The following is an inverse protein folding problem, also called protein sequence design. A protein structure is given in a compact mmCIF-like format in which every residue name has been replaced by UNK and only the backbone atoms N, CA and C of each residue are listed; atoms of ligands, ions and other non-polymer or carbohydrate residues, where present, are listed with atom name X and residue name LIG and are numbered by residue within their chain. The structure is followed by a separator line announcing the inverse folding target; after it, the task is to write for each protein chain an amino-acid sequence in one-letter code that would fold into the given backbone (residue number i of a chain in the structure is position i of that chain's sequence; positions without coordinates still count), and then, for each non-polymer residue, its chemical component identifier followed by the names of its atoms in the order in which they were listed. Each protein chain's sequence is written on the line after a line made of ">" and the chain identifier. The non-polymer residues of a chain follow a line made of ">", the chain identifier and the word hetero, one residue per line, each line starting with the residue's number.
data_IF_555604357482
#
_entry.id   IF_555604357482
#
_cell.length_a   1.000
_cell.length_b   1.000
_cell.length_c   1.000
_cell.angle_alpha   90.00
_cell.angle_beta   90.00
_cell.angle_gamma   90.00
#
_symmetry.space_group_name_H-M   'P 1'
#
loop_
_entity.id
_entity.type
_entity.pdbx_description
1 polymer ?
#
# COMPACT_ATOMS: atom_id res chain seq x y z
N UNK A 1 -22.19 -0.92 -14.57
CA UNK A 1 -22.22 -0.58 -12.64
C UNK A 1 -20.50 -0.35 -12.63
N UNK A 2 -20.14 1.13 -12.50
CA UNK A 2 -19.13 1.66 -12.64
C UNK A 2 -18.73 2.87 -11.68
N UNK A 3 -17.35 2.68 -10.60
CA UNK A 3 -16.99 3.70 -9.70
C UNK A 3 -16.55 4.59 -10.75
N UNK A 4 -16.24 6.29 -10.33
CA UNK A 4 -16.34 7.29 -10.55
C UNK A 4 -15.30 8.14 -9.43
N UNK A 5 -14.21 9.23 -9.79
CA UNK A 5 -14.05 9.92 -8.72
C UNK A 5 -14.27 10.92 -9.89
N UNK A 6 -15.10 12.27 -8.58
CA UNK A 6 -15.17 13.79 -8.60
C UNK A 6 -14.61 14.18 -8.32
N UNK A 7 -13.62 15.17 -8.48
CA UNK A 7 -13.50 16.53 -8.04
C UNK A 7 -13.73 18.03 -8.50
N UNK A 8 -14.02 18.54 -7.80
CA UNK A 8 -14.63 20.15 -7.54
C UNK A 8 -13.55 21.11 -6.66
N UNK A 9 -13.20 22.05 -7.10
CA UNK A 9 -13.22 23.41 -6.27
C UNK A 9 -14.30 24.32 -5.93
N UNK A 10 -14.24 24.11 -4.97
CA UNK A 10 -15.45 25.70 -4.21
C UNK A 10 -15.04 26.90 -4.71
N UNK A 11 -15.61 27.46 -5.58
CA UNK A 11 -15.49 29.11 -6.19
C UNK A 11 -16.44 30.00 -5.10
N UNK A 12 -17.65 29.42 -4.59
CA UNK A 12 -18.62 30.15 -3.57
C UNK A 12 -18.76 29.24 -2.36
N UNK A 13 -17.96 29.62 -0.92
CA UNK A 13 -18.20 28.89 -0.49
C UNK A 13 -19.44 29.06 0.69
N UNK A 14 -20.60 28.77 0.16
CA UNK A 14 -22.15 28.88 1.15
C UNK A 14 -22.75 27.86 1.95
N UNK A 15 -23.59 27.88 2.71
CA UNK A 15 -24.27 26.85 3.57
C UNK A 15 -24.90 26.37 2.49
N UNK A 16 -25.00 24.55 2.86
CA UNK A 16 -26.14 23.97 1.82
C UNK A 16 -25.28 23.50 0.51
N UNK A 17 -24.07 24.01 0.19
CA UNK A 17 -23.76 23.76 -1.01
C UNK A 17 -23.56 21.98 -1.27
N UNK A 18 -23.04 21.50 -0.50
CA UNK A 18 -22.87 20.15 -0.28
C UNK A 18 -23.84 19.63 -0.69
N UNK A 19 -25.13 20.05 0.24
CA UNK A 19 -26.72 19.40 0.04
C UNK A 19 -27.05 19.24 -1.29
N UNK A 20 -27.10 20.81 -2.14
CA UNK A 20 -27.42 20.72 -3.26
C UNK A 20 -26.46 20.04 -4.40
N UNK A 21 -25.68 19.34 -4.33
CA UNK A 21 -24.79 18.37 -5.26
C UNK A 21 -25.04 17.28 -4.62
N UNK A 22 -25.34 17.09 -3.61
CA UNK A 22 -25.64 15.59 -3.07
C UNK A 22 -27.02 14.96 -3.74
N UNK A 23 -27.95 16.26 -3.80
CA UNK A 23 -29.51 16.33 -4.27
C UNK A 23 -29.45 15.88 -5.53
N UNK A 24 -28.44 16.78 -6.42
CA UNK A 24 -28.33 16.25 -7.68
C UNK A 24 -27.72 15.55 -8.05
N UNK A 25 -27.09 14.58 -7.47
CA UNK A 25 -26.41 13.72 -7.76
C UNK A 25 -27.34 12.45 -6.99
N UNK A 26 -27.97 12.31 -6.34
CA UNK A 26 -29.07 11.71 -6.26
C UNK A 26 -30.23 11.78 -6.80
N UNK A 27 -31.04 12.57 -7.60
CA UNK A 27 -31.75 12.73 -8.55
C UNK A 27 -31.51 12.55 -9.88
N UNK A 28 -29.86 12.07 -10.08
CA UNK A 28 -29.51 11.56 -11.32
C UNK A 28 -29.37 10.35 -11.38
N UNK A 29 -29.43 9.35 -9.52
CA UNK A 29 -29.35 7.70 -9.29
C UNK A 29 -27.98 8.08 -9.04
N UNK A 30 -26.82 8.76 -9.15
CA UNK A 30 -25.78 8.71 -8.78
C UNK A 30 -25.09 8.11 -7.10
N UNK A 31 -25.12 7.08 -7.09
CA UNK A 31 -24.94 6.75 -5.05
C UNK A 31 -23.26 8.04 -4.82
N UNK A 32 -23.55 8.58 -3.57
CA UNK A 32 -22.15 9.02 -2.90
C UNK A 32 -21.58 7.43 -2.66
N UNK A 33 -20.55 7.15 -2.73
CA UNK A 33 -19.80 5.91 -1.54
C UNK A 33 -19.07 6.93 -0.63
N UNK A 34 -18.25 7.82 -1.17
CA UNK A 34 -17.49 9.02 0.06
C UNK A 34 -17.31 10.08 -0.50
N UNK A 35 -17.02 10.69 0.67
CA UNK A 35 -16.70 12.58 0.26
C UNK A 35 -15.77 12.99 1.26
N UNK A 36 -15.15 13.91 0.81
CA UNK A 36 -14.37 14.04 2.04
C UNK A 36 -13.24 15.48 1.03
N UNK A 37 -13.37 16.64 1.95
CA UNK A 37 -11.95 17.80 1.42
C UNK A 37 -10.63 17.62 1.39
N UNK A 38 -10.03 17.70 0.38
CA UNK A 38 -9.01 17.51 -0.17
C UNK A 38 -8.16 18.69 -0.27
N UNK A 39 -6.95 18.74 -0.30
CA UNK A 39 -5.47 19.86 -0.24
C UNK A 39 -6.50 20.98 -0.85
N UNK A 40 -6.09 22.18 -0.64
CA UNK A 40 -6.02 23.37 -1.80
C UNK A 40 -7.86 23.92 -1.65
N UNK A 41 -8.67 23.51 -1.00
CA UNK A 41 -9.85 23.66 -0.85
C UNK A 41 -10.71 22.80 -2.24
N UNK A 42 -10.02 21.59 -2.58
CA UNK A 42 -10.72 20.87 -3.29
C UNK A 42 -12.04 19.86 -2.37
N UNK A 43 -12.63 19.22 -3.37
CA UNK A 43 -13.34 18.58 -3.03
C UNK A 43 -13.60 17.23 -3.75
N UNK A 44 -13.29 15.86 -2.90
CA UNK A 44 -13.38 14.23 -3.77
C UNK A 44 -14.71 13.61 -3.40
N UNK A 45 -14.70 13.24 -4.29
CA UNK A 45 -15.86 12.20 -4.21
C UNK A 45 -16.09 11.15 -4.86
N UNK A 46 -16.09 9.91 -4.33
CA UNK A 46 -16.00 8.48 -5.07
C UNK A 46 -17.55 8.26 -5.52
N UNK A 47 -18.26 8.26 -6.30
CA UNK A 47 -19.59 7.85 -6.50
C UNK A 47 -19.52 6.58 -7.03
N UNK A 48 -20.73 6.09 -7.39
CA UNK A 48 -21.10 5.01 -8.23
C UNK A 48 -22.48 5.15 -9.04
N UNK A 49 -22.36 4.57 -10.31
CA UNK A 49 -23.66 4.53 -11.03
C UNK A 49 -23.96 3.07 -11.99
N UNK A 50 -24.80 2.91 -11.92
CA UNK A 50 -25.51 1.44 -13.06
C UNK A 50 -24.82 2.18 -14.41
N UNK A 51 -24.91 3.22 -14.91
CA UNK A 51 -24.77 3.95 -16.29
C UNK A 51 -24.08 4.61 -16.29
N UNK A 52 -22.71 5.13 -16.94
CA UNK A 52 -22.22 6.23 -17.34
C UNK A 52 -22.77 7.17 -18.02
N UNK A 53 -23.58 7.43 -18.62
CA UNK A 53 -24.59 8.46 -18.73
C UNK A 53 -25.34 9.33 -17.81
N UNK A 54 -25.39 8.95 -16.37
CA UNK A 54 -26.04 9.41 -15.72
C UNK A 54 -24.73 10.27 -14.90
N UNK A 55 -23.06 9.82 -15.24
CA UNK A 55 -22.16 10.76 -14.29
C UNK A 55 -22.25 12.19 -15.57
N UNK A 56 -22.33 11.42 -16.74
CA UNK A 56 -21.62 12.57 -17.74
C UNK A 56 -22.67 13.93 -17.87
N UNK A 57 -24.71 13.09 -17.65
CA UNK A 57 -25.34 14.37 -17.11
C UNK A 57 -25.05 15.22 -15.71
N UNK A 58 -24.29 14.60 -15.01
CA UNK A 58 -23.83 15.44 -13.88
C UNK A 58 -22.92 16.23 -14.10
N UNK A 59 -21.68 15.84 -15.34
CA UNK A 59 -20.88 16.43 -15.52
C UNK A 59 -21.36 18.25 -16.82
N UNK A 60 -22.40 17.67 -17.19
CA UNK A 60 -22.52 18.66 -17.84
C UNK A 60 -23.38 19.76 -17.09
N UNK A 61 -24.48 19.69 -16.20
CA UNK A 61 -25.00 19.91 -15.47
C UNK A 61 -24.29 20.82 -14.49
N UNK A 62 -23.32 20.48 -14.04
CA UNK A 62 -22.09 20.51 -12.69
C UNK A 62 -21.38 21.72 -13.43
N UNK A 63 -20.69 21.49 -14.75
CA UNK A 63 -19.86 22.24 -15.70
C UNK A 63 -20.71 23.72 -15.95
N UNK A 64 -21.97 23.91 -15.42
CA UNK A 64 -22.61 25.18 -15.86
C UNK A 64 -22.69 26.09 -14.37
N UNK A 65 -22.39 25.13 -13.07
CA UNK A 65 -22.70 26.07 -11.72
C UNK A 65 -21.53 27.32 -11.89
N UNK A 66 -22.08 28.12 -11.11
CA UNK A 66 -20.93 29.36 -10.84
C UNK A 66 -20.32 28.81 -9.28
N UNK A 67 -20.66 28.46 -8.42
CA UNK A 67 -20.20 27.97 -7.26
C UNK A 67 -19.25 26.90 -6.95
N UNK A 68 -19.05 26.34 -8.18
CA UNK A 68 -18.38 24.99 -8.14
C UNK A 68 -17.60 25.36 -9.41
N UNK A 69 -15.95 25.03 -9.67
CA UNK A 69 -15.52 24.12 -10.56
C UNK A 69 -15.09 22.65 -10.80
N UNK A 70 -15.76 22.09 -11.65
CA UNK A 70 -15.54 20.87 -11.52
C UNK A 70 -13.66 20.52 -12.42
N UNK A 71 -13.29 20.00 -11.98
CA UNK A 71 -11.77 19.48 -12.02
C UNK A 71 -11.33 18.61 -12.67
N UNK A 72 -12.08 17.24 -12.39
CA UNK A 72 -11.95 15.56 -12.56
C UNK A 72 -13.43 14.73 -12.44
N UNK A 73 -13.55 14.37 -13.32
CA UNK A 73 -14.82 12.87 -13.66
C UNK A 73 -13.93 11.99 -14.72
N UNK A 74 -13.89 11.42 -13.92
CA UNK A 74 -12.96 9.68 -14.51
C UNK A 74 -13.00 8.42 -13.13
N UNK A 75 -12.49 7.37 -13.86
CA UNK A 75 -12.61 6.57 -13.40
C UNK A 75 -11.01 6.33 -11.83
N UNK A 76 -11.74 6.06 -10.94
CA UNK A 76 -11.20 6.27 -9.95
C UNK A 76 -9.94 5.90 -10.18
N UNK A 77 -8.80 6.45 -9.25
CA UNK A 77 -7.01 6.13 -9.28
C UNK A 77 -6.60 5.78 -8.00
N UNK A 78 -6.07 4.71 -7.65
CA UNK A 78 -5.63 4.44 -6.33
C UNK A 78 -5.80 5.84 -5.28
N UNK A 79 -5.03 6.88 -5.79
CA UNK A 79 -4.91 7.98 -5.23
C UNK A 79 -5.70 8.96 -4.95
N UNK A 80 -6.74 9.15 -5.81
CA UNK A 80 -8.48 9.83 -5.89
C UNK A 80 -9.00 9.00 -4.57
N UNK A 81 -8.57 7.70 -4.21
CA UNK A 81 -9.61 6.64 -3.52
C UNK A 81 -9.26 7.41 -1.91
N UNK A 82 -7.48 7.58 -1.72
CA UNK A 82 -6.82 7.22 -1.08
C UNK A 82 -7.07 8.92 -0.45
N UNK A 83 -7.09 9.63 -0.91
CA UNK A 83 -7.38 11.54 -1.25
C UNK A 83 -8.20 11.93 -0.39
N UNK A 84 -9.69 11.06 -1.02
CA UNK A 84 -11.12 10.82 -0.58
C UNK A 84 -11.46 10.43 0.85
N UNK A 85 -10.40 9.16 1.40
CA UNK A 85 -10.71 8.50 2.35
C UNK A 85 -10.08 9.42 3.53
N UNK A 86 -8.64 10.40 3.58
CA UNK A 86 -7.92 10.80 4.02
C UNK A 86 -7.53 12.12 4.64
N UNK A 87 -8.19 13.00 3.31
CA UNK A 87 -8.71 14.31 3.02
C UNK A 87 -7.20 15.08 2.19
N UNK A 88 -6.60 14.18 1.96
CA UNK A 88 -5.24 14.43 1.41
C UNK A 88 -4.53 13.74 0.81
N UNK A 89 -3.43 14.46 -0.52
CA UNK A 89 -3.01 14.05 -1.20
C UNK A 89 -1.69 12.57 -0.91
N UNK A 90 -1.59 11.22 -1.39
CA UNK A 90 -0.49 10.70 -0.76
C UNK A 90 0.70 11.17 -1.80
N UNK A 91 1.80 11.43 -1.06
CA UNK A 91 3.06 12.37 -1.91
C UNK A 91 3.59 11.13 -2.50
N UNK A 92 4.19 11.42 -4.00
CA UNK A 92 5.01 10.55 -4.73
C UNK A 92 6.20 11.25 -4.93
N UNK A 93 6.97 10.02 -5.07
CA UNK A 93 8.72 10.73 -5.83
C UNK A 93 8.22 11.33 -7.22
N UNK A 94 8.99 12.32 -7.40
CA UNK A 94 9.02 12.70 -8.45
C UNK A 94 9.69 12.20 -9.29
N UNK A 95 10.61 11.75 -9.18
CA UNK A 95 11.40 11.18 -10.46
C UNK A 95 11.17 9.51 -10.44
N UNK A 96 10.59 9.23 -9.77
CA UNK A 96 10.14 7.90 -9.69
C UNK A 96 8.67 7.34 -9.15
N UNK A 97 7.95 6.81 -10.44
CA UNK A 97 6.14 7.00 -10.29
C UNK A 97 5.72 5.79 -9.21
N UNK A 98 6.42 4.68 -9.63
CA UNK A 98 6.48 3.74 -8.33
C UNK A 98 6.63 3.74 -7.30
N UNK A 99 7.16 4.79 -6.71
CA UNK A 99 7.75 5.17 -5.24
C UNK A 99 7.09 6.00 -4.49
N UNK A 100 6.02 5.49 -3.08
CA UNK A 100 5.33 5.92 -2.11
C UNK A 100 6.01 6.41 -1.16
N UNK A 101 5.85 7.60 -0.56
CA UNK A 101 6.51 7.97 0.91
C UNK A 101 5.15 8.21 1.97
N UNK A 102 5.44 7.38 3.00
CA UNK A 102 4.46 7.83 4.15
C UNK A 102 5.29 8.18 5.40
N UNK A 103 4.65 8.50 6.47
CA UNK A 103 5.18 8.76 7.74
C UNK A 103 4.87 7.83 8.69
N UNK A 104 5.54 7.57 9.48
CA UNK A 104 4.88 6.49 10.85
C UNK A 104 3.71 6.83 11.38
N UNK A 105 3.50 8.22 11.44
CA UNK A 105 2.27 9.16 11.98
C UNK A 105 1.19 8.86 11.00
N UNK A 106 1.53 8.18 10.19
CA UNK A 106 0.02 8.12 8.77
C UNK A 106 0.57 6.66 8.50
N UNK A 107 0.85 5.95 9.63
CA UNK A 107 0.61 4.41 9.37
C UNK A 107 -0.72 3.85 9.17
N UNK A 108 -1.66 4.41 9.36
CA UNK A 108 -3.05 4.09 9.21
C UNK A 108 -3.26 4.48 7.59
N UNK A 109 -3.57 5.61 6.90
CA UNK A 109 -3.23 5.39 5.53
C UNK A 109 -2.28 4.74 4.69
N UNK A 110 -0.88 4.30 5.16
CA UNK A 110 -0.23 3.12 4.80
C UNK A 110 -1.11 1.86 4.81
N UNK A 111 -1.69 1.37 5.64
CA UNK A 111 -2.37 0.32 5.65
C UNK A 111 -3.75 0.25 4.97
N UNK A 112 -4.73 1.93 4.79
CA UNK A 112 -5.85 1.88 4.19
C UNK A 112 -4.82 1.87 2.52
N UNK A 113 -3.46 2.24 1.93
CA UNK A 113 -3.07 1.94 1.07
C UNK A 113 -3.12 0.64 0.20
N UNK A 114 -2.35 0.11 1.35
CA UNK A 114 -1.79 -1.45 1.08
C UNK A 114 -3.19 -2.54 0.90
N UNK A 115 -4.11 -1.93 1.77
CA UNK A 115 -4.85 -3.52 1.95
C UNK A 115 -5.99 -2.81 0.34
N UNK A 116 -5.92 -1.77 -0.19
CA UNK A 116 -6.61 -1.90 -1.57
C UNK A 116 -5.38 -2.06 -2.63
N UNK A 117 -4.32 -1.64 -2.60
CA UNK A 117 -3.28 -3.11 -3.63
C UNK A 117 -3.90 -4.45 -3.44
N UNK A 118 -3.97 -4.88 -2.28
CA UNK A 118 -4.13 -6.11 -2.02
C UNK A 118 -5.43 -6.75 -2.47
N UNK A 119 -6.93 -5.76 -2.94
CA UNK A 119 -7.90 -6.61 -3.53
C UNK A 119 -7.56 -6.40 -4.87
N UNK A 120 -6.59 -5.93 -5.40
CA UNK A 120 -6.54 -6.25 -6.93
C UNK A 120 -5.96 -7.88 -6.91
N UNK A 121 -6.28 -8.22 -8.27
CA UNK A 121 -6.10 -9.50 -8.92
C UNK A 121 -4.92 -9.64 -9.57
N UNK A 122 -4.40 -10.75 -9.47
CA UNK A 122 -3.07 -11.02 -10.30
C UNK A 122 -1.52 -10.94 -9.83
N UNK A 123 -0.56 -10.59 -10.42
CA UNK A 123 0.80 -10.46 -10.30
C UNK A 123 0.75 -9.20 -9.69
N UNK A 124 1.53 -9.31 -8.14
CA UNK A 124 1.93 -7.88 -8.00
C UNK A 124 2.73 -7.90 -6.75
N UNK A 125 4.29 -7.08 -7.19
CA UNK A 125 5.34 -7.37 -6.30
C UNK A 125 5.80 -5.67 -5.82
N UNK A 126 5.28 -5.98 -4.30
CA UNK A 126 5.52 -4.59 -3.44
C UNK A 126 6.32 -4.85 -2.81
N UNK A 127 8.08 -3.83 -2.96
CA UNK A 127 8.78 -3.36 -1.95
C UNK A 127 8.23 -2.58 -0.78
N UNK A 128 8.72 -2.67 0.71
CA UNK A 128 8.69 -2.32 1.43
C UNK A 128 9.85 -1.89 1.87
N UNK A 129 10.45 -0.71 2.27
CA UNK A 129 11.70 0.28 2.80
C UNK A 129 11.43 0.83 4.17
N UNK A 130 11.92 1.11 5.08
CA UNK A 130 11.81 1.77 5.71
C UNK A 130 13.02 1.56 7.06
N UNK A 131 13.45 1.79 8.23
CA UNK A 131 14.17 1.88 9.43
C UNK A 131 14.02 0.43 9.98
N UNK A 132 14.34 -0.25 10.95
CA UNK A 132 13.80 -1.14 11.67
C UNK A 132 12.68 -0.37 12.76
N UNK A 133 11.81 -1.93 12.95
CA UNK A 133 10.86 -1.18 14.11
C UNK A 133 10.07 -0.06 13.80
N UNK A 134 9.99 0.93 12.41
CA UNK A 134 9.50 2.11 12.05
C UNK A 134 7.88 1.03 11.84
N UNK A 135 7.50 0.00 11.51
CA UNK A 135 5.79 -0.31 11.39
C UNK A 135 5.68 -1.64 10.04
N UNK A 136 7.12 -1.68 9.55
CA UNK A 136 6.99 -2.35 7.99
C UNK A 136 5.84 -3.37 8.47
N UNK A 137 6.10 -4.85 9.01
CA UNK A 137 5.59 -5.82 9.30
C UNK A 137 4.10 -5.46 9.56
N UNK A 138 4.04 -5.14 10.22
CA UNK A 138 2.44 -4.60 10.99
C UNK A 138 1.60 -3.97 10.20
N UNK A 139 2.57 -3.10 9.65
CA UNK A 139 1.29 -2.77 8.35
C UNK A 139 0.89 -3.54 7.19
N UNK A 140 2.10 -4.62 7.09
CA UNK A 140 1.52 -5.33 5.83
C UNK A 140 0.85 -6.67 6.48
N UNK A 141 0.91 -6.83 7.76
CA UNK A 141 -0.05 -7.32 8.19
C UNK A 141 -1.54 -6.79 8.39
N UNK A 142 -1.45 -5.76 8.62
CA UNK A 142 -3.39 -4.79 8.96
C UNK A 142 -3.64 -5.04 7.69
N UNK A 143 -2.72 -4.51 6.53
CA UNK A 143 -3.44 -3.99 5.60
C UNK A 143 -4.28 -5.39 4.86
N UNK A 144 -3.71 -7.20 5.41
CA UNK A 144 -3.86 -7.96 4.65
C UNK A 144 -4.96 -8.18 5.24
N UNK A 145 -5.42 -8.09 6.82
CA UNK A 145 -6.68 -8.13 7.48
C UNK A 145 -7.81 -7.33 6.93
N UNK A 146 -7.20 -5.44 6.57
CA UNK A 146 -8.30 -5.09 6.33
C UNK A 146 -8.82 -5.28 4.62
N UNK A 147 -8.18 -6.13 4.01
CA UNK A 147 -8.54 -6.60 2.16
C UNK A 147 -9.08 -7.56 2.63
N UNK A 148 -8.87 -8.37 3.79
CA UNK A 148 -10.05 -9.99 4.04
C UNK A 148 -8.85 -10.81 3.24
N UNK A 149 -7.65 -10.94 3.06
CA UNK A 149 -7.14 -11.25 3.02
C UNK A 149 -5.99 -12.56 3.68
N UNK A 150 -5.32 -13.84 3.26
CA UNK A 150 -4.76 -14.59 4.17
C UNK A 150 -3.51 -14.30 3.90
N UNK A 151 -2.54 -14.00 4.87
CA UNK A 151 -1.00 -13.83 4.54
C UNK A 151 0.09 -14.61 5.13
N UNK A 152 1.16 -15.00 4.23
CA UNK A 152 1.80 -16.18 4.53
C UNK A 152 3.37 -15.30 4.68
N UNK A 153 4.11 -15.62 5.67
CA UNK A 153 5.52 -15.69 5.83
C UNK A 153 6.60 -16.86 5.31
N UNK A 154 6.87 -16.38 3.91
CA UNK A 154 8.06 -17.13 3.58
C UNK A 154 9.29 -16.88 3.98
N UNK A 155 9.64 -15.60 4.50
CA UNK A 155 10.64 -15.28 5.42
C UNK A 155 10.28 -14.06 6.09
N UNK A 156 10.43 -13.94 7.62
CA UNK A 156 10.67 -13.11 8.78
C UNK A 156 11.42 -13.20 9.45
N UNK A 157 11.70 -11.51 10.24
CA UNK A 157 12.12 -11.26 11.20
C UNK A 157 11.70 -11.16 12.20
N UNK A 158 10.27 -11.51 12.39
CA UNK A 158 9.12 -11.49 13.09
C UNK A 158 8.73 -12.89 13.88
N UNK A 159 9.07 -12.45 15.27
CA UNK A 159 8.81 -13.77 16.08
C UNK A 159 9.19 -14.96 15.71
N UNK A 160 10.83 -15.29 15.78
CA UNK A 160 12.07 -16.23 15.74
C UNK A 160 12.07 -16.49 14.23
N UNK A 161 12.89 -15.84 13.52
CA UNK A 161 13.64 -16.27 11.75
C UNK A 161 12.64 -17.41 11.25
N UNK A 162 11.89 -16.76 10.52
CA UNK A 162 11.19 -17.49 10.06
C UNK A 162 11.67 -17.41 8.44
N UNK A 163 12.51 -18.93 8.17
CA UNK A 163 12.56 -19.05 6.89
C UNK A 163 11.63 -20.74 6.36
N UNK A 164 10.72 -20.58 5.52
CA UNK A 164 10.46 -21.49 4.81
C UNK A 164 10.63 -22.54 4.05
N UNK A 165 10.84 -23.71 3.48
CA UNK A 165 11.21 -24.58 2.68
C UNK A 165 10.05 -25.10 1.72
N UNK A 166 8.94 -25.36 2.54
CA UNK A 166 7.48 -25.54 1.65
C UNK A 166 6.71 -24.88 2.58
N UNK A 167 5.16 -25.13 1.48
CA UNK A 167 3.62 -24.60 2.11
C UNK A 167 2.84 -25.94 2.24
N UNK A 168 2.54 -26.03 2.54
CA UNK A 168 0.96 -26.88 2.42
C UNK A 168 0.43 -26.54 1.55
N UNK A 169 -0.40 -27.68 0.47
CA UNK A 169 -1.31 -27.78 -0.24
C UNK A 169 -2.01 -26.66 -0.80
N UNK A 170 -3.30 -26.21 0.55
CA UNK A 170 -3.64 -25.40 0.56
C UNK A 170 -3.41 -24.06 0.87
N UNK A 171 -1.84 -23.59 1.06
CA UNK A 171 -1.43 -22.41 1.34
C UNK A 171 -0.89 -21.43 -0.26
N UNK A 172 -1.24 -22.50 -0.92
CA UNK A 172 -1.03 -22.08 -2.56
C UNK A 172 -2.12 -21.82 -2.98
N UNK A 173 -2.48 -20.83 -2.57
CA UNK A 173 -3.85 -19.77 -2.93
C UNK A 173 -3.26 -18.43 -3.59
N UNK A 174 -3.80 -18.09 -4.91
CA UNK A 174 -3.62 -17.11 -5.45
C UNK A 174 -4.42 -15.29 -4.64
N UNK A 175 -5.29 -15.50 -3.75
CA UNK A 175 -6.10 -15.28 -2.95
C UNK A 175 -5.20 -14.70 -1.27
N UNK A 176 -4.18 -15.53 -1.25
CA UNK A 176 -3.39 -15.29 -0.09
C UNK A 176 -2.10 -14.08 -0.30
N UNK A 177 -1.77 -13.45 0.71
CA UNK A 177 -0.25 -12.20 0.04
C UNK A 177 0.95 -12.89 1.01
N UNK A 178 1.92 -12.98 0.09
CA UNK A 178 2.89 -13.58 0.37
C UNK A 178 4.24 -12.95 0.64
N UNK A 179 4.59 -12.93 2.03
CA UNK A 179 5.57 -11.97 2.54
C UNK A 179 7.19 -12.77 2.87
N UNK A 180 7.93 -11.80 2.20
CA UNK A 180 9.75 -11.98 2.14
C UNK A 180 10.16 -11.11 2.83
N UNK A 181 11.10 -11.17 3.00
CA UNK A 181 12.38 -10.43 3.65
C UNK A 181 13.82 -10.86 3.19
N UNK A 182 13.93 -9.99 2.82
CA UNK A 182 15.30 -9.65 1.61
C UNK A 182 16.41 -9.95 2.44
N UNK A 183 16.75 -9.47 3.71
CA UNK A 183 17.92 -9.58 4.27
C UNK A 183 17.72 -10.93 5.11
N UNK A 184 16.65 -11.80 5.39
CA UNK A 184 16.36 -12.98 5.93
C UNK A 184 17.00 -14.10 4.93
N UNK A 185 15.74 -13.76 3.40
CA UNK A 185 16.11 -14.68 2.24
C UNK A 185 17.86 -14.66 1.82
N UNK A 186 18.50 -14.04 1.99
CA UNK A 186 19.83 -13.59 1.82
C UNK A 186 20.62 -14.38 2.70
N UNK A 187 20.31 -14.00 4.32
CA UNK A 187 20.88 -15.20 4.95
C UNK A 187 20.45 -16.84 5.30
N UNK A 188 19.14 -16.76 4.76
CA UNK A 188 19.30 -18.63 4.61
C UNK A 188 19.83 -19.74 4.60
N UNK A 189 20.83 -18.78 2.94
CA UNK A 189 21.79 -19.75 2.25
C UNK A 189 20.65 -21.56 1.72
N UNK A 190 19.49 -21.20 2.08
CA UNK A 190 18.92 -22.81 2.11
C UNK A 190 18.39 -22.77 0.41
N UNK A 191 18.70 -23.75 -0.27
CA UNK A 191 18.62 -23.40 -1.87
C UNK A 191 17.06 -24.13 -1.54
N UNK A 192 16.28 -24.96 -1.00
CA UNK A 192 15.42 -25.27 -1.14
C UNK A 192 14.10 -24.44 -0.80
N UNK A 193 14.43 -22.80 0.18
CA UNK A 193 13.31 -22.16 0.49
C UNK A 193 14.02 -20.91 -1.00
N UNK A 194 14.92 -20.77 -1.55
CA UNK A 194 15.18 -20.41 -2.88
C UNK A 194 14.62 -20.91 -3.88
N UNK A 195 13.98 -22.36 -3.54
CA UNK A 195 13.19 -23.18 -4.71
C UNK A 195 11.77 -22.18 -4.65
N UNK A 196 11.20 -22.03 -3.28
CA UNK A 196 10.44 -22.02 -2.91
C UNK A 196 10.03 -20.32 -3.03
N UNK A 197 10.72 -19.75 -2.93
CA UNK A 197 10.60 -18.34 -3.47
C UNK A 197 10.66 -17.96 -5.33
N UNK A 198 11.33 -18.47 -5.67
CA UNK A 198 11.40 -18.68 -7.79
C UNK A 198 9.73 -18.75 -7.75
N UNK A 199 9.62 -19.91 -6.96
CA UNK A 199 7.96 -21.02 -7.13
C UNK A 199 6.80 -19.66 -6.94
N UNK A 200 6.99 -19.29 -6.01
CA UNK A 200 5.52 -18.14 -5.39
C UNK A 200 5.80 -16.63 -6.35
N UNK A 201 7.11 -16.49 -6.48
CA UNK A 201 7.37 -15.35 -7.74
C UNK A 201 6.61 -15.73 -9.02
N UNK A 202 6.56 -16.81 -9.53
CA UNK A 202 5.73 -16.66 -11.02
C UNK A 202 4.52 -17.08 -10.74
N UNK A 203 3.96 -17.35 -9.32
CA UNK A 203 2.14 -17.16 -9.09
C UNK A 203 1.65 -16.09 -9.29
N UNK A 204 0.39 -16.06 -10.14
CA UNK A 204 -0.44 -14.72 -10.44
C UNK A 204 -1.09 -14.30 -9.01
N UNK A 205 -0.09 -14.03 -8.00
CA UNK A 205 -0.94 -13.20 -6.53
C UNK A 205 0.10 -12.28 -6.32
N UNK A 206 -0.34 -11.50 -5.03
CA UNK A 206 0.69 -10.37 -4.92
C UNK A 206 1.43 -11.07 -3.46
N UNK A 207 2.72 -10.53 -4.02
CA UNK A 207 3.79 -10.71 -2.91
C UNK A 207 4.38 -9.32 -2.11
N UNK A 208 4.91 -9.21 -1.35
CA UNK A 208 5.55 -7.91 -0.07
C UNK A 208 7.26 -8.57 0.09
N UNK A 209 7.72 -8.02 -0.40
CA UNK A 209 8.86 -7.78 -0.25
C UNK A 209 9.70 -6.75 1.05
N UNK A 210 9.48 -6.93 2.38
CA UNK A 210 10.53 -5.92 2.66
C UNK A 210 11.83 -6.09 2.84
N UNK A 211 12.68 -4.98 2.79
CA UNK A 211 13.99 -4.83 2.05
C UNK A 211 14.68 -5.44 0.62
N UNK A 212 13.60 -4.22 -0.11
CA UNK A 212 13.76 -5.35 -1.25
C UNK A 212 15.11 -4.76 -1.80
N UNK A 213 15.97 -4.26 -1.70
CA UNK A 213 17.11 -3.72 -2.57
C UNK A 213 18.01 -5.11 -1.83
N UNK A 214 18.18 -5.31 -0.31
CA UNK A 214 18.56 -6.72 -0.10
C UNK A 214 18.39 -7.74 -1.15
N UNK A 215 17.23 -8.27 -0.96
CA UNK A 215 16.51 -9.29 -2.05
C UNK A 215 16.73 -9.38 -4.00
N UNK A 216 16.91 -8.13 -3.92
CA UNK A 216 17.53 -7.69 -5.48
C UNK A 216 18.70 -8.05 -5.77
N UNK A 217 19.99 -7.65 -4.82
CA UNK A 217 21.37 -8.18 -4.82
C UNK A 217 21.37 -9.48 -5.17
N UNK A 218 20.72 -10.37 -4.93
CA UNK A 218 21.27 -11.51 -4.53
C UNK A 218 19.99 -12.86 -5.21
N UNK A 219 19.38 -12.46 -6.02
CA UNK A 219 18.29 -12.61 -6.54
C UNK A 219 18.42 -12.20 -8.36
N UNK A 220 17.60 -12.93 -8.72
CA UNK A 220 17.50 -12.70 -10.66
C UNK A 220 16.42 -11.30 -10.76
N UNK A 221 15.87 -11.01 -9.58
CA UNK A 221 15.55 -9.56 -9.88
C UNK A 221 15.63 -8.36 -9.33
N UNK A 222 15.53 -6.98 -10.51
CA UNK A 222 16.06 -6.33 -10.10
C UNK A 222 14.54 -4.90 -9.35
N UNK A 223 14.95 -3.73 -8.98
CA UNK A 223 14.45 -2.95 -8.62
C UNK A 223 13.01 -2.49 -9.47
N UNK A 224 13.54 -2.21 -10.62
CA UNK A 224 12.11 -2.19 -11.76
C UNK A 224 11.62 -3.30 -11.74
N UNK A 225 11.46 -4.66 -11.16
CA UNK A 225 10.42 -5.68 -11.31
C UNK A 225 9.28 -5.10 -10.59
N UNK A 226 9.51 -4.59 -9.27
CA UNK A 226 8.82 -4.43 -8.50
C UNK A 226 7.20 -2.93 -9.06
N UNK A 227 6.14 -3.23 -8.93
CA UNK A 227 5.03 -2.55 -9.49
C UNK A 227 5.04 -1.24 -8.23
N UNK A 228 5.39 -1.64 -6.79
CA UNK A 228 5.14 -0.60 -6.25
C UNK A 228 6.21 -0.20 -5.56
N UNK A 229 6.98 0.61 -5.07
CA UNK A 229 8.02 0.66 -3.78
C UNK A 229 7.24 1.48 -2.19
N UNK A 230 7.43 1.41 -1.28
CA UNK A 230 6.85 1.77 -0.10
C UNK A 230 7.75 2.12 0.47
N UNK A 231 8.09 3.56 1.13
CA UNK A 231 8.95 4.21 1.95
C UNK A 231 8.40 4.58 2.93
N UNK A 232 8.66 3.87 4.26
CA UNK A 232 8.02 4.46 5.25
C UNK A 232 9.28 4.85 6.60
N UNK A 233 8.58 6.10 6.60
CA UNK A 233 10.46 6.92 7.40
C UNK A 233 9.05 7.60 8.50
N UNK A 234 10.20 7.99 9.63
CA UNK A 234 9.73 8.58 10.78
C UNK A 234 9.64 10.13 10.49
N UNK A 235 10.44 10.28 9.55
CA UNK A 235 10.46 12.25 9.40
C UNK A 235 10.89 12.24 7.91
N UNK A 236 9.74 13.51 7.55
CA UNK A 236 9.46 13.76 5.83
C UNK A 236 11.46 13.81 5.24
N UNK A 237 12.44 14.18 5.81
CA UNK A 237 13.73 14.43 5.34
C UNK A 237 14.28 12.87 5.52
N UNK A 238 14.10 11.98 6.38
CA UNK A 238 14.81 10.66 6.68
C UNK A 238 15.53 9.98 5.08
N UNK A 239 16.43 9.89 5.25
CA UNK A 239 17.41 8.99 4.01
C UNK A 239 17.37 7.59 4.96
N UNK A 240 16.84 6.63 3.90
CA UNK A 240 16.80 5.09 4.61
C UNK A 240 18.04 4.37 4.34
N UNK A 241 19.07 4.55 4.67
CA UNK A 241 20.08 4.37 4.49
C UNK A 241 20.88 2.34 5.01
N UNK A 242 21.51 1.76 4.35
CA UNK A 242 21.30 0.13 4.66
C UNK A 242 22.53 0.10 5.35
N UNK A 243 23.66 0.67 5.45
CA UNK A 243 24.62 0.31 6.28
C UNK A 243 24.00 0.09 7.99
N UNK A 244 23.37 0.87 8.05
CA UNK A 244 22.71 0.88 9.45
C UNK A 244 21.78 -0.27 9.27
N UNK A 245 20.83 -0.57 8.36
CA UNK A 245 20.35 -1.68 8.43
C UNK A 245 21.16 -3.16 8.89
N UNK A 246 21.82 -3.36 8.08
CA UNK A 246 23.03 -4.51 8.18
C UNK A 246 23.63 -4.83 9.37
N UNK A 247 24.38 -3.61 10.04
CA UNK A 247 24.87 -3.67 11.43
C UNK A 247 23.97 -3.65 12.52
N UNK A 248 22.77 -3.26 12.52
CA UNK A 248 21.60 -3.25 13.67
C UNK A 248 21.19 -4.82 13.44
N UNK A 249 20.80 -5.31 12.07
CA UNK A 249 20.53 -6.66 11.97
C UNK A 249 21.68 -7.98 12.82
N UNK A 250 22.99 -7.21 12.53
CA UNK A 250 24.23 -7.91 13.25
C UNK A 250 24.48 -7.97 14.62
N UNK A 251 24.03 -7.01 15.16
CA UNK A 251 23.91 -6.42 16.58
C UNK A 251 22.83 -7.24 17.32
N UNK A 252 21.40 -7.19 16.90
CA UNK A 252 20.31 -8.21 17.49
C UNK A 252 20.73 -10.18 17.15
N UNK A 253 21.41 -10.09 16.65
CA UNK A 253 21.80 -11.27 15.99
C UNK A 253 22.89 -11.79 17.28
N UNK A 254 23.96 -10.82 18.04
CA UNK A 254 25.22 -11.25 18.74
C UNK A 254 24.61 -10.96 19.70
N UNK A 255 23.42 -10.58 20.32
CA UNK A 255 22.93 -10.54 21.63
C UNK A 255 22.53 -11.84 22.37
N UNK A 256 22.09 -12.68 21.09
CA UNK A 256 21.65 -14.41 21.29
C UNK A 256 22.65 -14.99 21.67
N UNK A 257 23.79 -14.54 20.79
CA UNK A 257 25.56 -15.85 21.18
C UNK A 257 26.06 -15.35 22.37
N UNK A 258 25.44 -14.84 23.52
CA UNK A 258 26.34 -14.21 24.69
C UNK A 258 25.36 -14.85 26.29
N UNK A 259 24.93 -15.90 26.05
CA UNK A 259 24.22 -16.66 27.43
C UNK A 259 23.73 -18.01 27.63
N UNK A 260 25.07 -18.95 27.06
CA UNK A 260 25.29 -19.82 27.86
C UNK A 260 26.67 -19.92 28.30
N UNK A 261 27.52 -19.69 29.27
CA UNK A 261 28.85 -20.27 29.79
C UNK A 261 28.43 -19.38 31.23
N UNK A 262 27.93 -19.81 32.26
CA UNK A 262 28.47 -19.62 33.69
C UNK A 262 27.45 -19.61 34.70
N UNK A 263 27.75 -20.97 35.36
CA UNK A 263 27.31 -20.97 36.70
C UNK A 263 27.35 -22.35 37.09
N UNK A 264 29.01 -23.06 36.92
CA UNK A 264 29.38 -23.95 38.50
C UNK A 264 29.15 -23.32 39.47
N UNK A 265 27.94 -24.66 40.64
CA UNK A 265 27.73 -25.03 41.59
C UNK A 265 27.04 -26.23 42.04
#
# INVERSE_FOLDING_TARGET
>A
MGEWYVEYEIQVNRPGLLGDIASLLGMLRVNIITINGVDGGHRGMLVRTENDDQIKRFELIASTMETIQVKKIREPKLRDILAVRHGRYIQRDVDDRKTFRFLRSELGVLVDFMAELFKQEGHKLIGIRGMPRVGKTESVVAASVCANKKWIFLSSTMIKQTVRSNLAGDEFSKDNIFILDGIVTRKSGDERHMQLVREMMRMPSIKVVEHPDMFVQHSEYDMEDFDYIIELRTDPDQEITYEIMEKNHMMSDSGQMGGFGMFNF
#
